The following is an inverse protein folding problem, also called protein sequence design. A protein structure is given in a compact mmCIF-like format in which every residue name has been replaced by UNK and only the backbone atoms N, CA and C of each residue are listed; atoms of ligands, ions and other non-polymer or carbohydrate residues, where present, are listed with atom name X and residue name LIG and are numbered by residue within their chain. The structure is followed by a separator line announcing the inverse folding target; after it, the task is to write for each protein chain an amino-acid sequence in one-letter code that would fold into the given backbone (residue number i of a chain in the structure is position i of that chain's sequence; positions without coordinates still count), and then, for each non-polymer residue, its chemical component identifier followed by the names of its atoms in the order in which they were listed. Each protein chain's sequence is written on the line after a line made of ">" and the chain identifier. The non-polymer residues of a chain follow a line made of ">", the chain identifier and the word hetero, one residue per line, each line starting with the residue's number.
data_IF_172762108425
#
_entry.id   IF_172762108425
#
_cell.length_a   1.000
_cell.length_b   1.000
_cell.length_c   1.000
_cell.angle_alpha   90.00
_cell.angle_beta   90.00
_cell.angle_gamma   90.00
#
_symmetry.space_group_name_H-M   'P 1'
#
loop_
_entity.id
_entity.type
_entity.pdbx_description
1 polymer ?
#
# COMPACT_ATOMS: atom_id res chain seq x y z
N UNK A 1 10.63 -13.21 -21.54
CA UNK A 1 9.45 -14.25 -20.80
C UNK A 1 8.55 -13.10 -19.88
N UNK A 2 7.15 -13.24 -20.19
CA UNK A 2 6.73 -12.34 -18.75
C UNK A 2 6.96 -12.67 -17.36
N UNK A 3 7.42 -11.97 -16.71
CA UNK A 3 7.28 -12.46 -15.12
C UNK A 3 6.48 -12.51 -14.61
N UNK A 4 6.93 -13.51 -13.61
CA UNK A 4 5.30 -13.91 -12.65
C UNK A 4 5.16 -12.78 -11.65
N UNK A 5 6.11 -12.33 -10.87
CA UNK A 5 6.02 -11.33 -10.24
C UNK A 5 5.76 -9.79 -11.16
N UNK A 6 4.81 -9.15 -10.08
CA UNK A 6 4.82 -7.66 -10.07
C UNK A 6 5.20 -6.78 -9.63
N UNK A 7 4.99 -5.51 -9.62
CA UNK A 7 5.39 -4.95 -8.23
C UNK A 7 5.25 -5.31 -7.21
N UNK A 8 3.91 -5.71 -6.69
CA UNK A 8 3.41 -5.93 -5.60
C UNK A 8 3.17 -7.71 -5.45
N UNK A 9 4.24 -8.52 -5.88
CA UNK A 9 4.24 -9.98 -5.76
C UNK A 9 3.43 -10.17 -7.28
N UNK A 10 2.86 -11.79 -6.81
CA UNK A 10 2.15 -12.21 -7.65
C UNK A 10 0.17 -12.20 -7.67
N UNK A 11 -0.31 -11.12 -8.51
CA UNK A 11 -1.81 -11.21 -8.59
C UNK A 11 -2.60 -11.98 -9.89
N UNK A 12 -3.57 -12.34 -9.52
CA UNK A 12 -4.43 -12.85 -10.47
C UNK A 12 -6.39 -13.12 -9.81
N UNK A 13 -6.75 -13.51 -10.80
CA UNK A 13 -8.14 -14.19 -10.89
C UNK A 13 -8.41 -15.54 -10.34
N UNK A 14 -8.39 -16.05 -8.85
CA UNK A 14 -8.28 -17.11 -8.12
C UNK A 14 -9.15 -18.50 -8.88
N UNK A 15 -8.29 -19.35 -9.30
CA UNK A 15 -8.83 -20.58 -10.93
C UNK A 15 -9.20 -20.07 -11.91
N UNK A 16 -8.34 -18.92 -12.14
CA UNK A 16 -7.92 -18.45 -13.44
C UNK A 16 -6.76 -18.49 -13.70
N UNK A 17 -5.74 -17.52 -13.05
CA UNK A 17 -4.54 -16.47 -13.45
C UNK A 17 -3.70 -17.28 -12.09
N UNK A 18 -4.34 -17.47 -11.05
CA UNK A 18 -3.65 -17.23 -9.59
C UNK A 18 -4.31 -19.46 -9.05
N UNK A 19 -3.60 -19.94 -9.83
CA UNK A 19 -4.24 -21.14 -9.36
C UNK A 19 -3.66 -22.09 -7.99
N UNK A 20 -4.35 -22.34 -7.19
CA UNK A 20 -3.84 -23.30 -6.00
C UNK A 20 -2.29 -24.17 -6.46
N UNK A 21 -2.14 -25.15 -7.23
CA UNK A 21 -1.17 -25.61 -8.10
C UNK A 21 0.31 -24.13 -8.04
N UNK A 22 -0.50 -23.37 -8.72
CA UNK A 22 0.78 -22.15 -8.38
C UNK A 22 1.18 -21.57 -7.18
N UNK A 23 0.22 -21.71 -6.39
CA UNK A 23 0.52 -21.14 -4.79
C UNK A 23 1.59 -22.34 -4.29
N UNK A 24 1.25 -24.09 -4.30
CA UNK A 24 1.80 -24.94 -4.45
C UNK A 24 3.50 -25.21 -4.55
N UNK A 25 3.62 -24.55 -5.92
CA UNK A 25 4.59 -24.62 -6.48
C UNK A 25 5.57 -23.14 -6.03
N UNK A 26 4.86 -22.23 -6.11
CA UNK A 26 5.63 -20.85 -5.54
C UNK A 26 6.46 -21.38 -4.09
N UNK A 27 5.70 -22.23 -3.42
CA UNK A 27 5.81 -22.76 -1.61
C UNK A 27 6.81 -23.48 -2.13
N UNK A 28 6.84 -24.22 -3.11
CA UNK A 28 8.24 -25.55 -2.75
C UNK A 28 9.40 -24.76 -3.47
N UNK A 29 9.36 -23.34 -4.35
CA UNK A 29 10.69 -22.88 -4.99
C UNK A 29 11.06 -21.78 -4.18
N UNK A 30 10.37 -21.10 -3.05
CA UNK A 30 10.63 -19.83 -2.01
C UNK A 30 11.10 -21.31 -0.73
N UNK A 31 10.80 -22.48 -0.79
CA UNK A 31 11.35 -23.44 0.31
C UNK A 31 12.28 -23.63 -0.13
N UNK A 32 12.56 -24.08 -0.97
CA UNK A 32 14.28 -24.76 -1.65
C UNK A 32 15.02 -23.20 -1.49
N UNK A 33 14.52 -21.89 -2.16
CA UNK A 33 15.98 -20.93 -2.13
C UNK A 33 16.14 -20.40 -0.87
N UNK A 34 15.12 -20.63 0.22
CA UNK A 34 15.66 -20.16 2.13
C UNK A 34 16.43 -21.31 2.35
N UNK A 35 16.37 -22.54 1.97
CA UNK A 35 16.54 -23.97 2.77
C UNK A 35 18.04 -23.99 2.37
N UNK A 36 18.40 -22.93 1.35
CA UNK A 36 20.23 -22.95 0.90
C UNK A 36 21.19 -22.28 1.69
N UNK A 37 20.02 -21.55 3.25
CA UNK A 37 20.95 -21.03 4.32
C UNK A 37 21.04 -22.18 5.78
N UNK A 38 21.73 -21.48 6.46
CA UNK A 38 22.20 -22.55 7.36
C UNK A 38 20.66 -23.10 8.30
N UNK A 39 19.94 -24.24 8.35
CA UNK A 39 19.23 -24.83 9.47
C UNK A 39 18.19 -24.86 8.58
N UNK A 40 17.01 -24.68 9.27
CA UNK A 40 15.83 -25.11 8.42
C UNK A 40 15.16 -23.80 8.34
N UNK A 41 14.76 -23.04 7.24
CA UNK A 41 13.66 -21.95 7.24
C UNK A 41 12.15 -21.97 7.70
N UNK A 42 11.81 -20.74 8.46
CA UNK A 42 10.57 -20.54 9.01
C UNK A 42 10.04 -19.47 8.12
N UNK A 43 8.95 -19.98 8.09
CA UNK A 43 7.93 -18.95 7.20
C UNK A 43 6.49 -18.66 8.37
N UNK A 44 6.66 -17.16 8.40
CA UNK A 44 5.27 -16.64 8.83
C UNK A 44 4.04 -16.35 7.65
N UNK A 45 2.63 -16.95 7.88
CA UNK A 45 1.88 -16.73 6.93
C UNK A 45 0.84 -15.80 7.02
N UNK A 46 0.72 -14.24 6.70
CA UNK A 46 -0.79 -13.95 6.90
C UNK A 46 -1.61 -13.55 6.17
N UNK A 47 -3.19 -13.32 6.12
CA UNK A 47 -3.89 -13.41 4.67
C UNK A 47 -4.98 -12.10 5.14
N UNK A 48 -5.71 -11.80 4.13
CA UNK A 48 -7.03 -11.14 4.23
C UNK A 48 -8.02 -11.74 4.20
N UNK A 49 -9.46 -10.98 4.14
CA UNK A 49 -10.48 -11.96 4.69
C UNK A 49 -10.89 -12.59 3.39
N UNK A 50 -10.30 -12.56 2.28
CA UNK A 50 -11.08 -13.23 1.08
C UNK A 50 -11.49 -14.65 0.61
N UNK A 51 -12.16 -15.07 0.64
CA UNK A 51 -12.73 -16.73 0.48
C UNK A 51 -11.58 -17.66 0.08
N UNK A 52 -10.81 -16.77 -0.67
CA UNK A 52 -9.46 -18.05 -1.24
C UNK A 52 -8.38 -18.30 -0.42
N UNK A 53 -8.45 -17.12 0.26
CA UNK A 53 -7.72 -16.78 1.31
C UNK A 53 -6.90 -18.26 1.90
N UNK A 54 -7.88 -19.05 2.51
CA UNK A 54 -7.65 -20.06 3.19
C UNK A 54 -7.07 -21.53 2.32
N UNK A 55 -8.05 -21.73 0.77
CA UNK A 55 -7.19 -22.24 -0.08
C UNK A 55 -5.93 -21.85 -0.23
N UNK A 56 -5.13 -20.86 -0.71
CA UNK A 56 -4.19 -20.42 -1.13
C UNK A 56 -2.96 -20.72 0.06
N UNK A 57 -3.58 -20.45 1.25
CA UNK A 57 -2.24 -20.63 2.38
C UNK A 57 -2.52 -21.90 2.65
N UNK A 58 -3.35 -22.88 2.55
CA UNK A 58 -2.85 -24.11 2.44
C UNK A 58 -2.08 -24.54 1.52
N UNK A 59 -2.28 -24.29 0.31
CA UNK A 59 -1.42 -24.74 -1.25
C UNK A 59 -0.01 -24.44 -0.81
N UNK A 60 0.35 -23.37 -0.82
CA UNK A 60 1.75 -22.53 -0.39
C UNK A 60 1.81 -23.08 0.92
N UNK A 61 1.68 -23.30 1.64
CA UNK A 61 2.53 -23.92 3.32
C UNK A 61 2.76 -25.31 3.01
N UNK A 62 1.75 -26.37 2.32
CA UNK A 62 1.92 -27.74 1.79
C UNK A 62 3.47 -27.74 0.95
N UNK A 63 3.18 -26.34 0.07
CA UNK A 63 4.33 -26.60 -0.76
C UNK A 63 5.84 -26.30 0.01
N UNK A 64 6.45 -25.43 1.00
CA UNK A 64 7.24 -25.00 1.77
C UNK A 64 7.41 -26.26 2.62
N UNK A 65 6.14 -26.83 3.51
CA UNK A 65 6.54 -27.80 3.93
C UNK A 65 7.44 -29.34 3.37
N UNK A 66 6.78 -29.43 1.67
CA UNK A 66 7.00 -29.82 1.18
C UNK A 66 8.68 -29.97 0.87
N UNK A 67 9.12 -28.60 1.19
CA UNK A 67 10.68 -28.38 0.62
C UNK A 67 11.59 -28.28 1.97
N UNK A 68 11.10 -28.80 3.19
CA UNK A 68 11.50 -28.60 4.56
C UNK A 68 11.28 -27.65 5.33
N UNK A 69 10.78 -26.34 4.93
CA UNK A 69 10.51 -25.16 5.72
C UNK A 69 9.56 -25.63 6.43
N UNK A 70 9.43 -25.11 7.89
CA UNK A 70 8.38 -24.64 8.71
C UNK A 70 7.58 -23.47 8.75
N UNK A 71 6.03 -23.48 8.62
CA UNK A 71 5.17 -22.42 8.41
C UNK A 71 4.35 -22.17 9.34
N UNK A 72 4.34 -21.27 9.95
CA UNK A 72 3.61 -20.51 11.12
C UNK A 72 2.50 -19.32 10.58
N UNK A 73 1.29 -20.54 10.80
CA UNK A 73 0.06 -19.47 10.05
C UNK A 73 -0.73 -18.76 11.14
N UNK A 74 -0.55 -17.34 11.12
CA UNK A 74 -1.03 -16.08 12.07
C UNK A 74 -2.76 -16.25 11.39
N UNK A 75 -3.05 -16.31 10.62
CA UNK A 75 -4.70 -16.19 10.08
C UNK A 75 -4.49 -14.75 9.05
N UNK A 76 -5.87 -14.17 9.71
CA UNK A 76 -6.15 -12.39 9.21
C UNK A 76 -5.58 -11.80 10.02
N UNK A 77 -4.89 -10.79 9.34
CA UNK A 77 -4.09 -9.77 9.68
C UNK A 77 -3.66 -9.00 9.15
N UNK A 78 -3.64 -7.44 9.45
CA UNK A 78 -2.91 -6.26 8.23
C UNK A 78 -1.60 -6.83 7.67
N UNK A 79 -1.34 -6.61 6.32
CA UNK A 79 -0.40 -7.19 5.49
C UNK A 79 1.04 -6.46 6.86
N UNK A 80 1.22 -4.82 6.88
CA UNK A 80 2.12 -4.33 8.22
C UNK A 80 2.45 -5.60 9.21
N UNK A 81 1.35 -6.32 9.65
CA UNK A 81 1.67 -7.30 11.33
C UNK A 81 2.62 -8.20 10.32
N UNK A 82 2.57 -8.67 9.11
CA UNK A 82 2.93 -10.10 8.59
C UNK A 82 4.31 -8.97 8.57
N UNK A 83 4.51 -8.46 8.12
CA UNK A 83 5.74 -7.88 7.99
C UNK A 83 6.74 -6.88 9.67
N UNK A 84 6.10 -6.60 10.31
CA UNK A 84 6.36 -6.91 11.42
C UNK A 84 7.15 -7.77 12.38
N UNK A 85 5.97 -8.53 12.27
CA UNK A 85 6.03 -10.48 12.79
C UNK A 85 7.73 -10.84 12.11
N UNK A 86 7.64 -10.67 11.27
CA UNK A 86 8.83 -11.59 10.00
C UNK A 86 9.74 -11.27 10.86
N UNK A 87 9.69 -9.70 11.29
CA UNK A 87 11.25 -9.20 11.69
C UNK A 87 11.51 -9.51 12.79
N UNK A 88 10.84 -9.51 13.86
CA UNK A 88 10.37 -9.57 15.35
C UNK A 88 11.13 -10.89 15.81
N UNK A 89 10.64 -12.04 14.85
CA UNK A 89 10.44 -12.99 16.22
C UNK A 89 11.27 -13.87 15.13
N UNK A 90 12.19 -13.12 13.92
CA UNK A 90 13.13 -13.64 13.25
C UNK A 90 12.93 -15.23 12.67
N UNK A 91 11.68 -14.86 11.43
CA UNK A 91 11.68 -15.62 10.43
C UNK A 91 12.86 -15.35 9.45
N UNK A 92 12.49 -16.59 8.54
CA UNK A 92 13.34 -16.25 7.28
C UNK A 92 12.51 -15.40 6.35
N UNK A 93 11.76 -15.46 6.18
CA UNK A 93 10.31 -14.68 5.05
C UNK A 93 9.21 -14.39 5.90
N UNK A 94 8.18 -13.41 5.86
CA UNK A 94 6.61 -13.36 5.62
C UNK A 94 6.23 -13.54 4.44
N UNK A 95 4.60 -13.73 4.36
CA UNK A 95 4.23 -13.85 3.66
C UNK A 95 2.34 -13.43 3.17
N UNK A 96 2.23 -12.68 2.30
CA UNK A 96 1.11 -12.35 2.91
C UNK A 96 0.39 -12.78 1.41
N UNK A 97 -1.18 -13.20 2.19
CA UNK A 97 -1.96 -13.82 0.71
C UNK A 97 -3.19 -12.95 0.65
N UNK A 98 -3.00 -11.68 -0.36
CA UNK A 98 -3.96 -10.84 -0.16
C UNK A 98 -4.31 -10.10 -1.87
N UNK A 99 -4.37 -9.17 -1.97
CA UNK A 99 -5.07 -8.19 -3.33
C UNK A 99 -5.32 -6.71 -3.02
N UNK A 100 -4.79 -6.65 -1.51
CA UNK A 100 -5.29 -4.94 -1.10
C UNK A 100 -6.56 -4.65 -1.58
N UNK A 101 -6.57 -3.78 -2.23
CA UNK A 101 -7.98 -2.94 -2.73
C UNK A 101 -8.43 -3.67 -3.70
N UNK A 102 -8.37 -4.40 -4.39
CA UNK A 102 -8.86 -5.43 -5.71
C UNK A 102 -10.27 -5.85 -5.02
N UNK A 103 -11.29 -6.51 -5.86
CA UNK A 103 -12.30 -6.79 -5.86
C UNK A 103 -12.27 -8.72 -5.25
N UNK A 104 -13.35 -9.08 -4.15
CA UNK A 104 -12.97 -10.63 -3.98
C UNK A 104 -12.37 -11.41 -4.37
N UNK A 105 -12.66 -11.92 -5.78
CA UNK A 105 -12.26 -12.78 -7.03
C UNK A 105 -10.78 -12.59 -7.53
N UNK A 106 -10.55 -11.78 -6.90
CA UNK A 106 -8.91 -11.65 -7.25
C UNK A 106 -8.49 -12.26 -5.91
N UNK A 107 -6.81 -12.39 -5.86
CA UNK A 107 -5.82 -12.46 -4.88
C UNK A 107 -4.69 -12.32 -4.89
N UNK A 108 -3.46 -12.66 -4.12
CA UNK A 108 -2.32 -11.86 -4.54
C UNK A 108 -1.06 -12.88 -3.11
N UNK A 109 0.07 -12.95 -3.36
CA UNK A 109 0.81 -13.86 -2.85
C UNK A 109 2.23 -12.91 -2.89
N UNK A 110 2.43 -12.28 -1.71
CA UNK A 110 3.44 -10.95 -1.33
C UNK A 110 4.29 -11.71 -0.38
N UNK A 111 5.35 -11.50 -0.77
CA UNK A 111 6.90 -12.32 0.23
C UNK A 111 7.35 -11.17 0.61
N UNK A 112 8.14 -10.98 1.76
CA UNK A 112 8.65 -10.46 2.63
C UNK A 112 10.11 -10.93 3.05
N UNK A 113 11.39 -10.34 3.41
CA UNK A 113 12.82 -11.08 4.03
C UNK A 113 12.51 -10.97 5.32
N UNK A 114 13.59 -11.42 5.94
CA UNK A 114 13.69 -11.44 6.82
C UNK A 114 13.86 -10.38 7.89
N UNK A 115 14.14 -9.56 7.58
CA UNK A 115 14.01 -7.74 7.84
C UNK A 115 12.56 -7.18 7.84
N UNK A 116 11.43 -7.66 7.22
CA UNK A 116 10.11 -7.42 6.82
C UNK A 116 10.04 -6.06 5.60
N UNK A 117 11.04 -6.33 5.20
CA UNK A 117 11.10 -5.97 3.66
C UNK A 117 10.39 -6.49 2.71
N UNK A 118 9.81 -6.05 1.52
CA UNK A 118 9.56 -7.09 0.13
C UNK A 118 10.74 -7.59 -0.59
N UNK A 119 10.96 -8.49 -0.70
CA UNK A 119 11.86 -9.63 -1.48
C UNK A 119 12.26 -8.04 -2.85
N UNK A 120 13.72 -8.23 -3.00
CA UNK A 120 14.50 -8.17 -4.08
C UNK A 120 13.89 -8.48 -5.34
N UNK A 121 14.25 -7.67 -6.30
CA UNK A 121 13.88 -8.20 -7.92
C UNK A 121 14.66 -9.52 -8.33
N UNK A 122 15.50 -9.19 -7.76
CA UNK A 122 16.69 -10.50 -8.16
C UNK A 122 16.39 -11.87 -7.10
N UNK A 123 15.70 -11.37 -5.67
CA UNK A 123 15.36 -12.67 -5.22
C UNK A 123 14.48 -13.05 -5.56
N UNK A 124 13.08 -12.44 -6.06
CA UNK A 124 12.28 -12.87 -6.71
C UNK A 124 12.37 -13.76 -7.97
N UNK A 125 13.18 -12.75 -9.14
CA UNK A 125 13.99 -13.71 -10.01
C UNK A 125 14.21 -15.14 -9.92
N UNK A 126 15.28 -15.16 -8.88
CA UNK A 126 15.91 -16.44 -8.75
C UNK A 126 14.82 -17.25 -8.04
N UNK A 127 13.68 -17.07 -7.54
CA UNK A 127 12.65 -17.92 -6.93
C UNK A 127 11.48 -18.36 -7.96
N UNK A 128 11.73 -17.77 -8.87
CA UNK A 128 10.63 -17.83 -11.11
C UNK A 128 11.69 -18.80 -11.30
N UNK A 129 13.15 -18.86 -11.17
CA UNK A 129 13.79 -19.59 -11.96
C UNK A 129 13.97 -20.86 -11.31
N UNK A 130 13.75 -21.15 -9.83
CA UNK A 130 13.89 -22.36 -9.42
C UNK A 130 12.37 -23.09 -9.61
N UNK A 131 11.44 -22.25 -9.68
CA UNK A 131 10.06 -22.47 -9.98
C UNK A 131 9.62 -23.24 -11.50
N UNK A 132 10.51 -22.37 -12.75
CA UNK A 132 10.53 -23.14 -13.91
C UNK A 132 11.04 -24.81 -13.71
N UNK A 133 11.90 -24.95 -13.25
CA UNK A 133 13.27 -26.00 -12.77
C UNK A 133 12.25 -27.29 -11.86
N UNK A 134 11.35 -27.04 -10.94
CA UNK A 134 10.90 -27.72 -9.97
C UNK A 134 10.96 -29.34 -10.38
N UNK A 135 10.36 -29.24 -11.79
CA UNK A 135 10.22 -30.91 -12.03
C UNK A 135 11.76 -32.00 -12.35
N UNK A 136 12.72 -30.66 -12.50
CA UNK A 136 14.23 -31.08 -12.76
C UNK A 136 14.98 -31.68 -11.64
N UNK A 137 14.29 -31.48 -10.58
CA UNK A 137 14.85 -31.70 -9.20
C UNK A 137 15.38 -30.43 -8.49
N UNK A 138 15.34 -29.08 -8.77
CA UNK A 138 15.81 -28.40 -8.53
C UNK A 138 15.39 -27.85 -7.15
N UNK A 139 14.48 -28.22 -6.70
CA UNK A 139 14.02 -27.87 -5.22
C UNK A 139 13.88 -29.32 -4.24
N UNK A 140 14.55 -29.41 -3.23
CA UNK A 140 14.98 -30.85 -2.15
C UNK A 140 13.05 -31.33 -2.08
N UNK A 141 13.06 -32.66 -1.86
CA UNK A 141 12.25 -33.22 -1.29
C UNK A 141 12.60 -34.12 -0.23
N UNK A 142 12.88 -33.38 1.10
CA UNK A 142 13.36 -33.87 2.25
C UNK A 142 11.93 -35.06 2.38
N UNK A 143 12.45 -36.28 3.24
CA UNK A 143 11.64 -37.03 3.80
C UNK A 143 11.90 -37.46 5.61
N UNK A 144 10.94 -37.93 6.20
CA UNK A 144 10.97 -38.38 7.44
C UNK A 144 10.62 -37.28 8.32
N UNK A 145 11.26 -36.92 9.05
CA UNK A 145 11.70 -35.76 10.21
C UNK A 145 12.14 -34.45 9.73
N UNK A 146 12.62 -34.50 8.56
CA UNK A 146 13.22 -33.45 7.31
C UNK A 146 11.97 -32.28 6.70
N UNK A 147 10.67 -33.24 6.85
CA UNK A 147 8.98 -32.49 6.62
C UNK A 147 9.13 -31.58 7.17
N UNK A 148 9.05 -30.11 6.47
CA UNK A 148 8.49 -29.17 7.56
C UNK A 148 7.25 -29.47 7.76
N UNK A 149 6.90 -28.25 8.92
CA UNK A 149 5.74 -28.43 9.66
C UNK A 149 4.74 -27.14 9.30
N UNK A 150 3.72 -27.25 9.81
CA UNK A 150 2.73 -26.14 9.89
C UNK A 150 2.43 -26.25 11.08
N UNK A 151 2.12 -24.80 11.70
CA UNK A 151 1.64 -24.28 13.02
C UNK A 151 0.81 -23.22 12.99
N UNK A 152 -0.41 -23.91 13.88
CA UNK A 152 -1.19 -22.40 14.56
C UNK A 152 -0.40 -21.37 15.21
N UNK A 153 0.04 -20.18 14.90
CA UNK A 153 0.05 -18.88 15.24
C UNK A 153 -0.63 -17.69 15.68
N UNK A 154 -1.91 -18.04 15.61
CA UNK A 154 -3.07 -17.29 15.49
C UNK A 154 -2.80 -15.73 16.93
N UNK A 155 -2.25 -16.30 18.13
CA UNK A 155 -2.14 -15.49 19.16
C UNK A 155 -0.95 -14.59 18.52
N UNK A 156 0.08 -14.59 17.70
CA UNK A 156 0.51 -13.37 17.16
C UNK A 156 0.23 -12.18 17.03
N UNK A 157 -1.27 -12.32 16.67
CA UNK A 157 -1.76 -11.49 15.60
C UNK A 157 -2.22 -10.16 17.03
N UNK A 158 -1.99 -10.31 18.52
CA UNK A 158 -2.11 -9.80 19.68
C UNK A 158 -0.93 -8.64 20.25
N UNK A 159 0.40 -9.43 19.28
CA UNK A 159 1.66 -8.70 19.65
C UNK A 159 1.65 -7.67 18.99
N UNK A 160 1.53 -7.79 17.45
CA UNK A 160 1.31 -6.44 16.57
C UNK A 160 0.27 -5.71 17.09
N UNK A 161 -1.00 -5.96 17.43
CA UNK A 161 -1.64 -5.22 18.15
C UNK A 161 -1.54 -4.18 19.16
N UNK A 162 -0.97 -5.04 20.40
CA UNK A 162 -0.13 -4.33 20.98
C UNK A 162 0.77 -3.08 21.08
N UNK A 163 1.69 -3.64 19.82
CA UNK A 163 2.53 -2.77 18.87
C UNK A 163 1.94 -1.37 18.88
N UNK A 164 1.04 -1.73 17.92
CA UNK A 164 0.76 -0.20 17.25
C UNK A 164 -0.18 0.26 18.48
N UNK A 165 -0.52 0.01 19.63
CA UNK A 165 -1.23 0.96 20.50
C UNK A 165 -0.05 1.43 21.12
N UNK A 166 1.02 0.93 21.31
CA UNK A 166 2.30 1.55 22.08
C UNK A 166 3.39 2.55 21.30
N UNK A 167 3.16 2.47 20.06
CA UNK A 167 3.84 3.37 19.11
C UNK A 167 3.29 5.35 19.58
N UNK A 168 2.20 4.93 20.09
CA UNK A 168 1.65 6.68 21.07
C UNK A 168 1.38 6.71 23.06
N UNK A 169 2.01 7.71 23.20
CA UNK A 169 1.96 8.15 24.23
C UNK A 169 0.47 8.86 24.95
N UNK A 170 -0.18 9.00 24.14
CA UNK A 170 -1.31 9.57 24.28
C UNK A 170 -2.86 8.51 24.49
N UNK A 171 -3.54 9.17 25.23
CA UNK A 171 -5.21 8.56 24.94
C UNK A 171 -5.53 8.88 23.75
N UNK A 172 -6.94 8.33 23.63
CA UNK A 172 -7.87 9.34 22.57
C UNK A 172 -9.30 9.59 23.15
N UNK A 173 -9.47 9.42 24.72
CA UNK A 173 -10.71 10.04 25.00
C UNK A 173 -11.29 11.05 25.08
N UNK A 174 -12.56 11.41 24.18
CA UNK A 174 -13.18 11.71 24.06
C UNK A 174 -12.95 11.97 22.48
N UNK A 175 -12.65 11.70 21.80
CA UNK A 175 -12.81 11.50 20.08
C UNK A 175 -13.28 10.85 20.26
N UNK A 176 -14.90 10.71 18.91
CA UNK A 176 -15.63 10.14 18.39
C UNK A 176 -15.37 9.77 17.32
N UNK A 177 -14.93 8.32 16.51
CA UNK A 177 -14.44 8.12 15.61
C UNK A 177 -15.23 7.23 15.23
N UNK A 178 -15.44 6.71 13.38
CA UNK A 178 -15.90 6.37 12.54
C UNK A 178 -15.16 5.27 11.76
N UNK A 179 -15.02 4.11 11.90
CA UNK A 179 -13.61 3.56 10.92
C UNK A 179 -14.59 2.62 9.44
N UNK A 180 -13.83 2.45 9.00
CA UNK A 180 -14.20 1.78 7.68
C UNK A 180 -13.16 0.57 7.21
N UNK A 181 -13.44 -0.52 8.00
CA UNK A 181 -12.49 -1.77 7.49
C UNK A 181 -12.55 -1.94 6.34
N UNK A 182 -13.00 -1.64 5.09
CA UNK A 182 -13.39 -2.33 3.96
C UNK A 182 -13.87 -3.83 4.17
N UNK A 183 -14.34 -4.52 4.85
CA UNK A 183 -14.35 -5.88 5.32
C UNK A 183 -13.31 -6.64 5.32
N UNK A 184 -12.24 -5.94 5.14
CA UNK A 184 -10.96 -6.35 5.27
C UNK A 184 -10.25 -6.82 6.61
N UNK A 185 -8.53 -7.08 6.74
CA UNK A 185 -7.70 -7.39 7.39
C UNK A 185 -7.48 -6.37 8.69
N UNK A 186 -7.99 -5.36 8.72
CA UNK A 186 -8.40 -4.09 10.09
C UNK A 186 -9.55 -4.46 10.51
N UNK A 187 -10.59 -4.91 10.19
CA UNK A 187 -12.04 -5.53 10.46
C UNK A 187 -12.42 -5.21 12.16
N UNK A 188 -11.96 -6.11 12.94
CA UNK A 188 -11.63 -5.70 14.74
C UNK A 188 -10.33 -5.39 15.06
N UNK A 189 -9.50 -5.36 14.22
CA UNK A 189 -8.27 -5.06 14.78
C UNK A 189 -8.33 -3.25 14.75
N UNK A 190 -8.00 -2.67 13.81
CA UNK A 190 -8.00 -0.93 14.14
C UNK A 190 -8.70 -0.22 15.29
N UNK A 191 -10.74 -0.97 15.05
CA UNK A 191 -11.32 -0.39 16.21
C UNK A 191 -11.32 -0.96 17.69
N UNK A 192 -10.66 -2.18 17.98
CA UNK A 192 -10.21 -2.85 19.21
C UNK A 192 -9.05 -1.74 19.60
N UNK A 193 -7.77 -1.28 19.37
CA UNK A 193 -6.79 -0.81 19.32
C UNK A 193 -7.44 0.71 19.80
N UNK A 194 -7.82 1.28 18.68
CA UNK A 194 -8.62 2.65 19.21
C UNK A 194 -9.49 2.93 20.54
N UNK A 195 -10.55 1.78 20.24
CA UNK A 195 -10.97 1.49 21.58
C UNK A 195 -10.57 1.40 23.02
N UNK A 196 -9.28 0.52 22.72
CA UNK A 196 -8.37 0.66 23.84
C UNK A 196 -7.44 1.19 24.56
N UNK A 197 -7.48 2.69 23.25
CA UNK A 197 -6.80 3.91 23.89
C UNK A 197 -7.81 4.43 24.31
N UNK A 198 -8.91 4.63 24.84
CA UNK A 198 -9.93 5.00 24.93
C UNK A 198 -10.97 5.81 24.26
N UNK A 199 -10.90 5.67 22.91
CA UNK A 199 -11.41 6.56 21.99
C UNK A 199 -13.04 5.58 21.79
N UNK A 200 -14.12 6.53 21.82
CA UNK A 200 -15.44 5.86 21.02
C UNK A 200 -16.07 5.94 19.88
N UNK A 201 -15.63 4.21 19.20
CA UNK A 201 -15.52 3.99 18.02
C UNK A 201 -16.88 3.18 17.87
N UNK A 202 -17.35 3.70 16.53
CA UNK A 202 -18.67 3.19 15.49
C UNK A 202 -17.77 2.66 14.64
N UNK A 203 -17.66 1.32 14.39
CA UNK A 203 -17.22 0.40 13.45
C UNK A 203 -18.24 0.20 12.34
N UNK A 204 -17.72 0.24 11.04
CA UNK A 204 -18.61 0.19 10.03
C UNK A 204 -17.44 -0.70 8.75
N UNK A 205 -17.80 -2.02 7.99
CA UNK A 205 -17.37 -2.34 7.19
C UNK A 205 -16.46 -3.47 7.31
N UNK A 206 -17.26 -4.26 8.97
CA UNK A 206 -15.79 -5.19 9.73
C UNK A 206 -16.85 -6.41 10.06
N UNK A 207 -17.43 -6.36 9.33
CA UNK A 207 -18.64 -8.50 9.05
C UNK A 207 -17.97 -8.48 7.36
N UNK A 208 -16.62 -9.59 7.92
CA UNK A 208 -16.36 -10.00 6.33
C UNK A 208 -17.14 -11.32 6.46
N UNK A 209 -17.63 -11.38 5.25
CA UNK A 209 -17.92 -12.95 4.76
C UNK A 209 -17.61 -13.78 3.80
N UNK A 210 -16.36 -13.04 3.28
CA UNK A 210 -15.35 -13.81 2.34
C UNK A 210 -15.36 -13.07 0.33
N UNK A 211 -16.61 -12.63 0.45
CA UNK A 211 -16.62 -11.98 -0.14
C UNK A 211 -17.10 -10.70 -0.55
N UNK A 212 -17.42 -9.65 0.16
CA UNK A 212 -17.54 -8.47 0.81
C UNK A 212 -16.68 -7.33 0.57
N UNK A 213 -15.40 -8.14 0.74
CA UNK A 213 -13.76 -7.51 0.86
C UNK A 213 -13.78 -5.90 0.00
N UNK A 214 -14.26 -5.05 0.12
CA UNK A 214 -13.83 -3.73 -0.61
C UNK A 214 -15.27 -3.74 -1.42
N UNK A 215 -16.01 -3.97 -1.10
CA UNK A 215 -16.91 -4.03 -1.67
C UNK A 215 -18.16 -2.73 -1.27
N UNK A 216 -17.73 -1.52 -2.05
CA UNK A 216 -18.55 -0.31 -2.02
C UNK A 216 -18.13 0.34 -0.51
N UNK A 217 -16.68 0.63 -0.02
CA UNK A 217 -16.17 0.27 0.93
C UNK A 217 -14.64 0.36 1.71
N UNK A 218 -13.73 1.08 2.23
CA UNK A 218 -12.69 1.21 2.46
C UNK A 218 -12.04 2.29 1.95
N UNK A 219 -10.76 2.32 1.58
CA UNK A 219 -10.19 3.73 1.10
C UNK A 219 -10.20 3.74 -0.36
N UNK A 220 -10.83 2.99 -0.72
CA UNK A 220 -11.49 3.45 -2.49
C UNK A 220 -12.74 3.62 -2.66
N UNK A 221 -13.67 3.77 -1.67
CA UNK A 221 -14.97 4.49 -1.74
C UNK A 221 -15.08 5.09 -0.61
N UNK A 222 -14.52 6.46 -0.02
CA UNK A 222 -15.20 7.19 0.96
C UNK A 222 -16.43 8.09 1.25
N UNK A 223 -17.09 7.65 0.38
CA UNK A 223 -18.38 8.67 -0.03
C UNK A 223 -19.75 7.87 1.14
N UNK A 224 -19.63 6.52 1.61
CA UNK A 224 -20.34 6.30 2.73
C UNK A 224 -19.83 7.04 4.49
N UNK A 225 -17.98 6.50 4.39
CA UNK A 225 -17.75 7.08 5.87
C UNK A 225 -17.65 8.73 5.73
N UNK A 226 -18.06 9.34 4.83
CA UNK A 226 -17.71 10.93 5.03
C UNK A 226 -18.93 11.31 5.24
N UNK A 227 -20.35 10.60 4.99
CA UNK A 227 -21.70 10.35 5.47
C UNK A 227 -21.97 10.29 6.30
N UNK A 228 -21.34 8.90 7.17
CA UNK A 228 -21.50 8.34 8.86
C UNK A 228 -20.94 9.92 9.72
N UNK A 229 -19.47 10.29 9.20
CA UNK A 229 -19.03 10.92 9.87
C UNK A 229 -20.12 12.37 10.22
N UNK A 230 -20.29 12.72 9.17
CA UNK A 230 -21.29 14.26 9.24
C UNK A 230 -22.41 13.95 10.04
N UNK A 231 -23.08 12.18 9.28
CA UNK A 231 -24.66 12.53 10.73
C UNK A 231 -24.13 11.91 11.64
N UNK A 232 -23.05 11.31 12.03
CA UNK A 232 -22.71 11.27 13.93
C UNK A 232 -21.71 11.98 14.28
N UNK A 233 -21.95 13.24 14.06
CA UNK A 233 -21.56 14.48 14.40
C UNK A 233 -19.80 13.92 15.35
N UNK A 234 -19.17 12.69 14.42
CA UNK A 234 -18.14 12.37 14.80
C UNK A 234 -17.04 12.89 14.35
N UNK A 235 -15.70 12.73 14.87
CA UNK A 235 -14.59 13.89 15.12
C UNK A 235 -13.92 13.55 14.01
N UNK A 236 -13.68 12.48 13.09
CA UNK A 236 -13.06 12.05 12.30
C UNK A 236 -13.44 10.46 11.67
N UNK A 237 -13.34 10.18 10.28
CA UNK A 237 -13.95 8.60 10.09
C UNK A 237 -12.20 8.75 9.51
N UNK A 238 -11.92 7.15 9.64
CA UNK A 238 -10.91 6.35 9.43
C UNK A 238 -11.13 5.24 8.30
N UNK A 239 -10.33 5.02 7.26
CA UNK A 239 -10.85 3.92 6.16
C UNK A 239 -9.38 3.22 5.93
N UNK A 240 -9.36 2.12 5.66
CA UNK A 240 -8.48 1.40 5.48
C UNK A 240 -8.85 0.79 4.20
N UNK A 241 -8.27 -0.44 3.38
CA UNK A 241 -7.95 -1.06 2.31
C UNK A 241 -8.37 -2.60 2.68
N UNK A 242 -8.31 -3.13 2.04
CA UNK A 242 -8.70 -4.57 2.09
C UNK A 242 -7.14 -5.45 2.86
N UNK A 243 -6.20 -5.01 3.19
CA UNK A 243 -5.26 -5.52 3.43
C UNK A 243 -4.76 -4.73 4.85
N UNK A 244 -4.68 -3.41 4.60
CA UNK A 244 -5.06 -2.37 5.34
C UNK A 244 -3.21 -2.18 5.91
N UNK A 245 -2.40 -1.83 4.58
CA UNK A 245 -1.41 -1.35 4.66
C UNK A 245 -1.91 0.22 3.98
N UNK A 246 -2.98 0.71 3.77
CA UNK A 246 -3.54 1.82 3.17
C UNK A 246 -4.31 2.68 4.35
N UNK A 247 -4.00 3.82 4.70
CA UNK A 247 -5.25 4.65 5.62
C UNK A 247 -5.42 6.25 4.86
N UNK A 248 -6.67 6.19 4.84
CA UNK A 248 -7.29 7.62 4.97
C UNK A 248 -8.03 7.85 5.76
N UNK A 249 -7.99 9.82 5.52
CA UNK A 249 -9.52 10.33 6.85
C UNK A 249 -10.45 11.04 6.32
N UNK A 250 -11.39 11.51 6.81
CA UNK A 250 -12.38 12.22 6.81
C UNK A 250 -12.54 12.63 8.09
N UNK A 251 -12.91 14.23 7.58
CA UNK A 251 -12.66 15.42 8.81
C UNK A 251 -14.32 15.18 9.45
N UNK A 252 -13.98 16.21 10.35
CA UNK A 252 -16.33 16.08 11.08
C UNK A 252 -16.69 17.02 10.49
N UNK A 253 -16.56 17.16 8.92
CA UNK A 253 -17.07 18.43 7.97
C UNK A 253 -17.46 17.22 6.94
N UNK A 254 -16.90 16.06 6.81
CA UNK A 254 -16.90 15.08 5.97
C UNK A 254 -15.91 15.20 4.34
N UNK A 255 -14.94 16.08 4.51
CA UNK A 255 -14.10 16.12 3.77
C UNK A 255 -13.18 15.14 4.13
N UNK A 256 -12.52 14.55 3.05
CA UNK A 256 -11.21 13.02 2.62
C UNK A 256 -9.99 13.85 2.88
N UNK A 257 -9.31 12.95 3.63
CA UNK A 257 -7.49 13.35 3.87
C UNK A 257 -7.17 12.80 3.51
N UNK A 258 -6.70 12.51 2.12
CA UNK A 258 -5.29 11.48 1.22
C UNK A 258 -4.24 11.23 1.81
N UNK A 259 -3.11 10.49 1.22
CA UNK A 259 -2.40 10.09 1.94
C UNK A 259 -0.94 11.54 2.15
N UNK A 260 -1.33 12.57 1.36
CA UNK A 260 -0.69 13.60 0.99
C UNK A 260 -0.75 14.39 2.16
N UNK A 261 -2.20 14.34 2.54
CA UNK A 261 -2.73 15.64 4.07
C UNK A 261 -2.24 15.09 4.78
N UNK A 262 -1.96 13.39 5.18
CA UNK A 262 -1.80 12.88 6.26
C UNK A 262 -0.02 12.60 6.65
N UNK A 263 0.84 13.00 5.78
CA UNK A 263 2.01 12.80 5.51
C UNK A 263 2.33 14.26 6.00
N UNK A 264 1.92 15.45 5.71
CA UNK A 264 2.16 16.77 6.07
C UNK A 264 1.53 16.91 7.29
N UNK A 265 0.60 16.14 7.65
CA UNK A 265 0.46 16.62 9.15
C UNK A 265 1.23 15.63 10.44
N UNK A 266 1.48 14.68 9.39
CA UNK A 266 3.03 13.98 10.67
C UNK A 266 3.99 14.54 10.81
N UNK A 267 4.37 15.18 9.34
CA UNK A 267 5.62 15.41 8.94
C UNK A 267 6.20 16.60 10.09
N UNK A 268 5.00 18.03 9.90
CA UNK A 268 5.48 18.85 10.86
C UNK A 268 5.47 18.20 11.98
N UNK A 269 4.02 17.44 12.74
CA UNK A 269 4.65 17.02 14.18
C UNK A 269 5.67 16.07 14.51
N UNK A 270 6.42 15.40 13.73
CA UNK A 270 7.55 14.84 13.54
C UNK A 270 8.84 16.10 13.43
N UNK A 271 8.68 17.03 12.60
CA UNK A 271 9.95 17.87 12.59
C UNK A 271 9.92 18.58 14.10
N UNK A 272 8.58 19.41 15.18
CA UNK A 272 8.62 19.64 16.28
C UNK A 272 9.36 18.68 17.32
N UNK A 273 9.21 17.72 16.86
CA UNK A 273 9.75 16.57 18.14
C UNK A 273 10.96 16.49 17.81
N UNK A 274 11.98 16.87 16.59
CA UNK A 274 12.92 16.62 16.01
C UNK A 274 12.93 15.05 15.61
N UNK A 275 11.89 14.46 15.38
CA UNK A 275 12.09 12.98 14.47
C UNK A 275 11.76 12.99 13.12
N UNK A 276 11.79 13.94 12.42
CA UNK A 276 11.63 13.91 10.95
C UNK A 276 13.21 14.01 10.41
N UNK A 277 13.74 12.92 9.95
CA UNK A 277 15.57 13.28 9.71
C UNK A 277 15.26 13.94 8.12
N UNK A 278 16.49 14.89 8.18
CA UNK A 278 16.84 15.74 7.31
C UNK A 278 15.20 16.38 7.17
N UNK A 279 14.40 16.81 7.74
CA UNK A 279 13.13 17.77 7.23
C UNK A 279 13.07 17.31 5.87
N UNK A 280 13.05 15.93 5.57
CA UNK A 280 12.29 15.96 4.34
C UNK A 280 11.33 14.37 4.60
N UNK A 281 10.56 14.56 3.35
CA UNK A 281 8.83 13.63 3.20
C UNK A 281 9.43 12.92 1.56
N UNK A 282 8.95 11.50 1.75
CA UNK A 282 9.51 11.29 0.32
C UNK A 282 8.00 10.72 -0.04
N UNK A 283 8.08 11.53 -1.19
CA UNK A 283 6.39 11.32 -1.93
C UNK A 283 6.58 10.67 -3.15
N UNK A 284 5.64 10.88 -3.73
CA UNK A 284 6.03 10.14 -5.75
C UNK A 284 5.79 11.26 -6.39
N UNK A 285 5.58 10.84 -7.84
CA UNK A 285 5.45 11.73 -9.05
C UNK A 285 3.88 12.34 -9.23
N UNK A 286 2.76 11.43 -7.89
CA UNK A 286 1.67 11.61 -8.15
C UNK A 286 1.24 12.14 -7.11
N UNK A 287 2.31 12.87 -6.14
CA UNK A 287 1.52 13.94 -4.83
C UNK A 287 1.02 14.81 -5.55
N UNK A 288 0.23 15.63 -4.53
CA UNK A 288 -0.44 16.84 -5.17
C UNK A 288 0.69 18.10 -4.53
N UNK A 289 0.57 18.59 -6.35
CA UNK A 289 1.09 19.75 -5.88
C UNK A 289 1.49 20.96 -5.04
N UNK A 290 0.42 21.04 -3.78
CA UNK A 290 0.08 21.41 -2.81
C UNK A 290 0.91 20.99 -1.31
N UNK A 291 1.06 19.81 -2.02
CA UNK A 291 1.66 18.83 -0.58
C UNK A 291 3.32 19.59 -0.88
N UNK A 292 4.07 19.55 -1.85
CA UNK A 292 5.21 19.74 -1.84
C UNK A 292 5.44 21.53 -1.25
N UNK A 293 4.46 22.04 -1.81
CA UNK A 293 4.06 23.63 -1.69
C UNK A 293 4.25 23.68 0.06
N UNK A 294 3.40 23.20 0.89
CA UNK A 294 2.99 23.49 1.84
C UNK A 294 4.18 22.60 3.05
N UNK A 295 4.59 21.81 2.61
CA UNK A 295 6.10 20.95 2.90
C UNK A 295 7.47 22.26 2.72
N UNK A 296 7.51 22.67 1.94
CA UNK A 296 8.24 24.41 1.69
C UNK A 296 8.18 24.92 2.62
N UNK A 297 6.54 25.34 2.82
CA UNK A 297 6.40 26.49 3.75
C UNK A 297 6.57 26.08 5.08
N UNK A 298 6.40 25.55 5.11
CA UNK A 298 6.78 24.67 7.13
C UNK A 298 8.65 24.24 7.15
N UNK A 299 8.80 24.51 6.25
CA UNK A 299 11.05 24.65 6.42
C UNK A 299 10.86 23.07 5.80
N UNK A 300 10.40 22.62 5.68
CA UNK A 300 10.58 21.02 4.82
C UNK A 300 10.83 20.78 3.37
N UNK A 301 11.28 19.28 3.12
CA UNK A 301 11.34 19.32 1.54
C UNK A 301 10.85 18.39 1.60
N UNK A 302 10.34 17.56 -0.01
CA UNK A 302 10.16 16.69 -0.59
C UNK A 302 11.12 16.09 -1.66
N UNK A 303 11.08 14.80 -1.56
CA UNK A 303 12.00 13.97 -2.69
C UNK A 303 10.72 13.25 -3.45
N UNK A 304 10.19 13.14 -4.78
CA UNK A 304 9.86 12.51 -5.89
C UNK A 304 10.42 11.31 -6.22
N UNK A 305 9.65 10.01 -5.80
CA UNK A 305 10.00 9.25 -6.50
C UNK A 305 8.83 8.75 -7.86
N UNK A 306 8.96 7.53 -8.14
CA UNK A 306 8.28 6.92 -9.26
C UNK A 306 7.05 5.89 -8.38
N UNK A 307 6.02 6.39 -9.04
CA UNK A 307 4.81 5.43 -8.24
C UNK A 307 5.20 3.80 -8.04
N UNK A 308 5.04 3.70 -6.77
CA UNK A 308 5.28 2.21 -6.41
C UNK A 308 5.62 2.68 -4.81
N UNK A 309 5.40 2.10 -3.80
CA UNK A 309 6.15 1.49 -2.46
C UNK A 309 7.35 1.31 -2.04
N UNK A 310 7.55 0.67 -2.67
CA UNK A 310 8.77 0.07 -3.47
C UNK A 310 9.93 0.91 -3.46
N UNK A 311 9.59 1.95 -4.58
CA UNK A 311 10.60 3.46 -4.50
C UNK A 311 10.66 4.04 -3.53
N UNK A 312 9.37 4.62 -3.11
CA UNK A 312 9.61 4.78 -1.79
C UNK A 312 10.52 4.64 -0.78
N UNK A 313 10.39 3.39 -0.42
CA UNK A 313 11.32 2.95 0.80
C UNK A 313 12.29 3.05 0.20
N UNK A 314 12.58 2.32 -0.83
CA UNK A 314 14.23 1.99 -1.41
C UNK A 314 14.97 3.86 -1.32
N UNK A 315 14.28 4.43 -1.87
CA UNK A 315 14.26 5.95 -0.92
C UNK A 315 15.34 6.74 0.10
N UNK A 316 13.76 6.18 1.00
CA UNK A 316 13.93 6.21 2.44
C UNK A 316 15.36 5.56 2.55
N UNK A 317 14.91 4.67 2.71
CA UNK A 317 16.06 3.41 3.15
C UNK A 317 17.63 4.10 2.81
N UNK A 318 17.59 4.88 1.44
CA UNK A 318 19.09 5.41 0.84
C UNK A 318 19.63 6.09 1.81
N UNK A 319 18.72 6.93 2.21
CA UNK A 319 19.00 8.51 2.78
C UNK A 319 18.67 8.56 4.61
N UNK A 320 18.19 7.53 4.73
CA UNK A 320 17.69 7.55 6.33
C UNK A 320 16.44 8.45 6.60
N UNK A 321 15.67 8.70 5.48
CA UNK A 321 14.71 9.26 5.63
C UNK A 321 13.49 8.45 6.69
N UNK A 322 12.79 9.42 7.38
CA UNK A 322 12.09 8.89 8.50
C UNK A 322 10.29 8.62 7.87
N UNK A 323 10.00 9.49 6.68
CA UNK A 323 8.65 9.26 6.98
C UNK A 323 8.73 9.39 5.36
N UNK A 324 7.47 8.66 4.70
CA UNK A 324 7.22 8.76 3.00
C UNK A 324 5.76 7.92 2.92
N UNK A 325 5.26 8.06 1.42
CA UNK A 325 4.43 7.18 1.58
C UNK A 325 3.87 8.05 -0.35
N UNK A 326 2.43 7.38 -0.68
CA UNK A 326 1.43 8.15 -1.48
C UNK A 326 0.44 8.13 -0.97
N UNK A 327 -0.04 9.19 -2.23
CA UNK A 327 -1.34 9.40 -1.88
C UNK A 327 -2.46 8.97 -1.55
N UNK A 328 -2.54 7.51 -1.99
CA UNK A 328 -3.41 6.24 -1.99
C UNK A 328 -3.18 5.87 -0.30
N UNK A 329 -2.65 6.68 0.46
CA UNK A 329 -2.60 6.08 2.10
C UNK A 329 -1.22 5.23 2.23
N UNK A 330 -0.69 4.82 1.73
CA UNK A 330 0.16 3.70 2.19
C UNK A 330 1.26 4.65 2.84
N UNK A 331 1.21 4.56 3.93
CA UNK A 331 2.40 5.49 4.54
C UNK A 331 3.30 4.85 5.31
N UNK A 332 4.54 4.83 5.26
CA UNK A 332 5.84 4.59 5.86
C UNK A 332 6.39 5.21 7.00
N UNK A 333 6.49 4.71 8.20
CA UNK A 333 7.11 5.44 9.79
C UNK A 333 8.38 4.01 9.33
N UNK A 334 9.36 4.54 9.06
CA UNK A 334 10.87 3.96 9.46
C UNK A 334 10.95 3.82 10.85
N UNK A 335 10.65 4.43 11.71
CA UNK A 335 10.48 4.06 13.20
C UNK A 335 10.08 3.02 13.45
N UNK A 336 8.52 2.49 12.89
CA UNK A 336 7.97 1.79 13.73
C UNK A 336 7.87 0.72 12.65
N UNK A 337 7.24 0.63 11.26
CA UNK A 337 7.63 -0.37 10.06
C UNK A 337 8.67 -0.64 9.02
N UNK A 338 8.38 -1.04 8.35
CA UNK A 338 9.07 -1.59 7.27
C UNK A 338 8.54 -1.15 5.72
N UNK A 339 7.19 -1.19 5.77
CA UNK A 339 6.17 -1.14 4.72
C UNK A 339 5.20 -0.08 5.13
N UNK A 340 3.89 0.21 4.58
CA UNK A 340 3.00 0.92 5.00
C UNK A 340 2.20 0.33 5.65
N UNK A 341 1.37 1.38 6.63
CA UNK A 341 0.79 0.62 8.05
C UNK A 341 0.14 1.79 8.60
N UNK A 342 -1.15 0.80 7.77
CA UNK A 342 -2.80 1.96 7.82
C UNK A 342 -2.53 1.59 9.45
N UNK A 343 -2.30 1.18 10.01
CA UNK A 343 -3.11 1.03 11.88
C UNK A 343 -1.84 2.15 11.96
N UNK A 344 -0.75 2.09 12.06
CA UNK A 344 0.22 2.77 12.51
C UNK A 344 -0.27 4.18 12.13
N UNK A 345 -0.43 4.68 10.85
CA UNK A 345 -0.90 5.48 10.18
C UNK A 345 -1.84 6.44 11.10
N UNK A 346 -2.78 5.92 11.34
CA UNK A 346 -4.13 5.95 11.94
C UNK A 346 -3.80 6.22 13.66
N UNK A 347 -2.83 6.10 13.95
CA UNK A 347 -2.69 6.21 15.63
C UNK A 347 -1.71 7.40 15.72
N UNK A 348 -0.61 7.37 14.52
CA UNK A 348 -0.17 8.50 14.50
C UNK A 348 -0.64 9.81 14.47
N UNK A 349 -1.32 9.76 13.09
CA UNK A 349 -2.32 10.96 12.90
C UNK A 349 -3.49 11.88 14.29
N UNK A 350 -4.22 10.27 14.82
CA UNK A 350 -4.71 10.62 15.95
C UNK A 350 -4.13 11.29 17.10
N UNK A 351 -2.99 10.85 17.42
CA UNK A 351 -2.14 11.55 17.91
C UNK A 351 -1.92 12.82 17.92
N UNK A 352 -1.31 13.31 17.06
CA UNK A 352 -1.24 15.02 16.32
C UNK A 352 -2.50 15.36 16.74
N UNK A 353 -3.78 14.84 15.79
CA UNK A 353 -4.93 15.70 16.50
C UNK A 353 -5.72 15.80 17.89
N UNK A 354 -4.88 14.71 18.64
CA UNK A 354 -4.99 14.51 20.21
C UNK A 354 -4.56 16.22 20.85
N UNK A 355 -3.16 15.71 20.68
CA UNK A 355 -2.35 16.97 21.03
C UNK A 355 -1.98 18.29 20.71
N UNK A 356 -2.48 18.75 19.55
CA UNK A 356 -2.98 19.71 19.25
C UNK A 356 -3.98 20.39 19.48
N UNK A 357 -5.11 19.60 19.63
CA UNK A 357 -6.23 20.03 20.28
C UNK A 357 -7.05 21.21 19.30
N UNK A 358 -6.88 20.98 18.17
CA UNK A 358 -7.42 21.18 17.20
C UNK A 358 -8.67 20.27 15.87
N UNK A 359 -9.05 20.70 14.95
CA UNK A 359 -9.93 20.06 14.38
C UNK A 359 -9.35 19.21 13.45
N UNK A 360 -9.90 17.91 12.47
CA UNK A 360 -9.36 17.64 11.60
C UNK A 360 -9.07 18.38 10.37
N UNK A 361 -10.45 19.18 10.32
CA UNK A 361 -10.52 20.15 8.87
C UNK A 361 -9.40 21.34 9.46
N UNK A 362 -8.96 21.80 10.34
CA UNK A 362 -7.81 22.83 10.97
C UNK A 362 -6.91 22.43 10.28
N UNK A 363 -6.28 20.93 10.09
CA UNK A 363 -5.20 20.55 10.26
C UNK A 363 -5.19 20.13 8.64
N UNK A 364 -6.35 19.65 8.14
CA UNK A 364 -6.12 19.64 6.45
C UNK A 364 -5.95 20.70 5.92
N UNK A 365 -6.59 22.44 6.38
CA UNK A 365 -6.56 23.87 5.60
C UNK A 365 -5.35 23.55 6.04
N UNK A 366 -3.39 23.12 6.56
CA UNK A 366 -2.28 23.30 6.21
C UNK A 366 -2.23 23.15 4.97
N UNK A 367 -2.65 22.15 3.89
CA UNK A 367 -2.55 22.03 2.56
C UNK A 367 -3.82 22.90 1.91
N UNK A 368 -3.32 23.20 0.33
CA UNK A 368 -4.31 23.68 -0.64
C UNK A 368 -4.18 22.49 -1.62
N UNK A 369 -5.31 22.34 -2.30
CA UNK A 369 -5.41 20.99 -3.01
C UNK A 369 -5.36 21.57 -4.63
N UNK A 370 -4.60 21.52 -4.94
CA UNK A 370 -4.34 21.76 -6.68
C UNK A 370 -5.24 20.94 -7.32
N UNK A 371 -5.85 21.21 -8.04
CA UNK A 371 -6.90 20.69 -9.26
C UNK A 371 -6.30 19.47 -9.78
N UNK A 372 -6.65 18.37 -10.63
CA UNK A 372 -5.78 17.12 -11.07
C UNK A 372 -6.89 17.15 -12.17
N UNK A 373 -6.22 16.63 -13.44
CA UNK A 373 -6.96 15.70 -14.30
C UNK A 373 -6.49 15.18 -15.00
N UNK A 374 -6.64 13.98 -14.99
CA UNK A 374 -6.28 12.55 -15.50
C UNK A 374 -6.97 11.87 -16.59
N UNK A 375 -6.09 12.01 -18.17
CA UNK A 375 -6.91 11.25 -19.38
C UNK A 375 -5.78 9.98 -19.68
N UNK A 376 -6.84 8.88 -19.77
CA UNK A 376 -6.17 7.57 -20.49
C UNK A 376 -6.32 7.61 -21.55
N UNK A 377 -4.86 7.75 -22.44
CA UNK A 377 -5.48 7.13 -23.84
C UNK A 377 -4.66 6.12 -24.20
N UNK A 378 -5.62 4.53 -24.61
CA UNK A 378 -5.58 4.02 -25.63
C UNK A 378 -4.65 3.89 -26.34
N UNK A 379 -3.34 3.06 -26.35
CA UNK A 379 -2.01 3.10 -27.13
C UNK A 379 -2.21 1.90 -27.99
N UNK A 380 -1.51 1.47 -28.93
CA UNK A 380 -1.26 0.17 -29.87
C UNK A 380 0.32 -0.03 -28.85
N UNK A 381 1.21 1.15 -28.99
CA UNK A 381 1.82 0.39 -28.22
C UNK A 381 2.59 1.88 -27.17
N UNK A 382 3.35 0.97 -26.50
CA UNK A 382 3.67 1.82 -25.13
C UNK A 382 4.75 2.71 -25.13
N UNK A 383 6.07 1.96 -26.00
CA UNK A 383 7.45 2.50 -26.25
C UNK A 383 7.38 3.23 -27.42
N UNK A 384 8.19 4.81 -27.62
CA UNK A 384 8.70 5.08 -29.26
C UNK A 384 7.63 6.52 -28.58
N UNK A 385 7.05 6.85 -27.69
CA UNK A 385 5.97 8.29 -27.58
C UNK A 385 6.96 8.96 -27.32
N UNK A 386 7.83 8.70 -26.15
CA UNK A 386 8.96 9.51 -26.35
C UNK A 386 10.02 10.38 -27.24
N UNK A 387 9.94 9.58 -28.40
CA UNK A 387 10.94 10.19 -29.05
C UNK A 387 9.87 10.71 -30.56
N UNK A 388 8.73 10.67 -30.09
CA UNK A 388 7.73 11.01 -31.27
C UNK A 388 7.62 12.88 -30.92
N UNK A 389 8.25 13.68 -31.70
CA UNK A 389 8.15 14.97 -31.86
C UNK A 389 7.08 15.80 -31.83
N UNK A 390 5.86 15.16 -32.54
CA UNK A 390 4.82 15.62 -32.51
C UNK A 390 3.99 15.92 -30.76
N UNK A 391 4.34 14.44 -30.52
CA UNK A 391 3.70 14.49 -28.86
C UNK A 391 4.52 15.36 -28.44
N UNK A 392 5.84 15.26 -27.99
CA UNK A 392 7.18 16.08 -27.46
C UNK A 392 6.35 17.49 -27.63
N UNK A 393 5.93 18.29 -28.82
CA UNK A 393 5.98 19.66 -29.05
C UNK A 393 4.85 19.80 -28.00
N UNK A 394 3.90 19.22 -28.41
CA UNK A 394 2.14 19.31 -27.43
C UNK A 394 2.36 19.36 -26.03
N UNK A 395 3.40 18.39 -25.31
CA UNK A 395 3.80 18.51 -24.26
C UNK A 395 4.34 19.61 -23.96
N UNK A 396 5.26 20.14 -24.39
CA UNK A 396 6.23 21.26 -24.00
C UNK A 396 5.30 22.61 -23.83
N UNK A 397 4.71 22.44 -25.12
CA UNK A 397 3.60 23.66 -25.30
C UNK A 397 2.55 23.95 -23.80
N UNK A 398 2.02 22.06 -23.50
CA UNK A 398 1.22 22.52 -22.43
C UNK A 398 2.20 22.64 -21.13
N UNK A 399 3.40 22.51 -21.00
CA UNK A 399 4.18 22.92 -20.02
C UNK A 399 4.20 24.55 -19.47
N UNK A 400 4.63 24.78 -20.99
CA UNK A 400 4.54 26.26 -21.31
C UNK A 400 3.74 27.24 -20.56
N UNK A 401 2.44 26.52 -21.32
CA UNK A 401 1.40 27.08 -20.95
C UNK A 401 0.77 27.30 -18.92
N UNK A 402 1.33 26.30 -18.41
CA UNK A 402 0.70 25.70 -17.43
C UNK A 402 1.65 26.87 -16.29
N UNK A 403 3.10 27.05 -17.06
CA UNK A 403 4.06 27.91 -16.02
C UNK A 403 4.45 27.34 -14.87
N UNK A 404 4.59 28.21 -13.64
CA UNK A 404 5.49 27.49 -12.05
C UNK A 404 4.04 27.33 -11.36
N UNK A 405 2.98 27.30 -12.27
CA UNK A 405 1.75 27.49 -10.61
C UNK A 405 1.15 25.85 -11.28
N UNK A 406 1.43 25.39 -12.34
CA UNK A 406 0.93 24.01 -12.61
C UNK A 406 1.86 23.24 -12.80
N UNK A 407 1.56 21.75 -13.50
CA UNK A 407 2.63 20.57 -13.91
C UNK A 407 1.86 19.60 -14.37
N UNK A 408 2.66 19.20 -15.60
CA UNK A 408 2.30 18.57 -16.62
C UNK A 408 3.11 16.81 -16.37
N UNK A 409 2.02 15.96 -16.06
CA UNK A 409 2.90 14.32 -15.98
C UNK A 409 2.62 13.52 -16.73
N UNK A 410 3.26 13.09 -18.41
CA UNK A 410 2.57 12.08 -19.29
C UNK A 410 3.52 11.17 -18.96
N UNK A 411 3.46 9.82 -18.74
CA UNK A 411 3.79 8.51 -18.68
C UNK A 411 2.80 7.21 -19.41
N UNK A 412 3.53 6.17 -19.34
CA UNK A 412 3.01 4.41 -19.71
C UNK A 412 2.54 3.80 -18.47
N UNK A 413 1.60 3.43 -18.64
CA UNK A 413 1.07 2.35 -17.44
C UNK A 413 1.45 1.41 -17.62
N UNK A 414 1.64 0.91 -16.35
CA UNK A 414 2.85 -0.53 -16.03
C UNK A 414 2.47 -1.68 -16.35
N UNK A 415 0.78 -1.66 -16.27
CA UNK A 415 0.17 -2.86 -16.68
C UNK A 415 -0.59 -2.81 -17.80
N UNK A 416 -0.99 -1.60 -18.32
CA UNK A 416 -2.36 -1.78 -18.95
C UNK A 416 -1.62 -0.95 -20.54
N UNK A 417 -2.13 -1.30 -22.15
CA UNK A 417 -1.47 -0.25 -23.22
C UNK A 417 -2.22 1.04 -22.77
N UNK A 418 -1.76 1.55 -22.08
CA UNK A 418 -2.18 3.08 -21.87
C UNK A 418 -0.75 4.10 -21.82
N UNK A 419 -1.13 5.27 -22.18
CA UNK A 419 -0.69 6.78 -22.11
C UNK A 419 -1.61 7.16 -21.07
N UNK A 420 -0.81 7.87 -20.16
CA UNK A 420 -1.31 8.19 -19.01
C UNK A 420 -1.06 10.24 -18.86
N UNK A 421 -1.92 11.24 -19.11
CA UNK A 421 -1.77 12.34 -19.03
C UNK A 421 -2.18 13.17 -17.93
N UNK A 422 -1.83 13.56 -17.23
CA UNK A 422 -1.85 14.50 -15.84
C UNK A 422 -1.64 15.93 -15.81
N UNK A 423 -2.43 16.76 -15.96
CA UNK A 423 -2.27 17.84 -15.62
C UNK A 423 -2.42 18.21 -14.46
N UNK A 424 -2.07 19.31 -13.62
CA UNK A 424 -2.67 19.60 -12.28
C UNK A 424 -2.06 21.26 -12.36
N UNK A 425 -2.81 22.28 -11.51
CA UNK A 425 -2.83 23.23 -11.70
C UNK A 425 -3.88 23.96 -10.65
N UNK A 426 -3.88 25.66 -11.11
CA UNK A 426 -4.86 26.42 -10.68
C UNK A 426 -6.17 26.64 -10.82
N UNK A 427 -6.48 26.21 -12.02
CA UNK A 427 -7.53 26.36 -13.10
C UNK A 427 -7.85 25.26 -13.51
N UNK A 428 -8.86 24.67 -13.09
CA UNK A 428 -9.38 23.58 -13.75
C UNK A 428 -9.85 23.69 -15.22
N UNK A 429 -10.31 24.43 -15.72
CA UNK A 429 -10.48 24.64 -17.61
C UNK A 429 -9.15 24.95 -18.34
N UNK A 430 -8.35 25.32 -17.95
CA UNK A 430 -7.04 25.47 -18.00
C UNK A 430 -6.07 24.00 -18.53
N UNK A 431 -6.76 23.09 -17.20
CA UNK A 431 -6.48 22.07 -17.11
C UNK A 431 -7.01 20.64 -17.61
N UNK A 432 -7.97 20.86 -17.92
CA UNK A 432 -8.88 19.85 -18.63
C UNK A 432 -8.83 20.22 -20.62
N UNK A 433 -8.50 21.35 -20.84
CA UNK A 433 -8.15 21.71 -22.43
C UNK A 433 -6.58 20.93 -22.50
N UNK A 434 -5.75 21.11 -21.98
CA UNK A 434 -4.17 21.25 -21.88
C UNK A 434 -4.62 19.58 -22.29
N UNK A 435 -4.90 19.02 -21.06
CA UNK A 435 -4.98 17.52 -20.94
C UNK A 435 -5.56 16.82 -22.14
N UNK A 436 -7.00 17.23 -22.47
CA UNK A 436 -7.76 16.75 -23.56
C UNK A 436 -6.90 17.14 -25.22
N UNK A 437 -6.27 18.19 -24.99
CA UNK A 437 -5.29 18.44 -26.40
C UNK A 437 -3.87 17.89 -26.53
N UNK A 438 -3.17 17.24 -25.13
CA UNK A 438 -2.51 16.20 -25.69
C UNK A 438 -3.00 14.86 -25.57
N UNK A 439 -3.96 14.60 -25.12
CA UNK A 439 -4.39 12.80 -25.21
C UNK A 439 -4.75 12.92 -26.66
N UNK A 440 -5.85 13.94 -27.26
CA UNK A 440 -6.10 13.58 -28.86
C UNK A 440 -4.86 13.88 -29.31
N UNK A 441 -3.28 14.45 -29.85
CA UNK A 441 -2.66 14.03 -30.35
C UNK A 441 -2.14 13.12 -29.73
N UNK A 442 -1.88 12.43 -28.60
CA UNK A 442 -1.88 10.80 -28.23
C UNK A 442 -2.68 9.74 -29.44
N UNK A 443 -3.39 10.29 -29.30
CA UNK A 443 -4.51 9.36 -29.61
C UNK A 443 -4.42 8.84 -31.32
N UNK A 444 -3.82 10.18 -32.13
CA UNK A 444 -3.87 10.74 -33.54
C UNK A 444 -2.70 9.83 -33.97
N UNK A 445 -1.28 10.02 -33.19
CA UNK A 445 0.03 9.73 -33.48
C UNK A 445 0.15 8.05 -33.09
N UNK A 446 -0.27 7.54 -31.66
CA UNK A 446 0.00 6.33 -31.23
C UNK A 446 -1.26 5.53 -31.41
N UNK A 447 -2.59 6.33 -30.96
CA UNK A 447 -3.78 5.42 -30.41
C UNK A 447 -4.33 4.49 -31.23
N UNK A 448 -5.04 2.97 -30.55
CA UNK A 448 -5.63 2.39 -31.00
C UNK A 448 -6.62 2.42 -31.96
N UNK A 449 -6.23 2.18 -33.58
CA UNK A 449 -7.13 2.30 -34.53
C UNK A 449 -8.39 1.12 -34.28
N UNK A 450 -9.67 1.47 -34.08
CA UNK A 450 -10.80 0.46 -34.05
C UNK A 450 -10.63 -0.37 -35.42
#
# INVERSE_FOLDING_TARGET
>A
MISLFGTDGVRGVVNRTLMPELAYQMGRAAGAYFCKKEGRPRFLIGRDTRISGTMLTAALSAGLCASGADVDVVGVIPTPGVAYLTKMYGYDAGVVISASHNPFPDNGIKFFDAKGHKLSDRTEEEIEELLRHLDDGAAPRPIGADIGIIRDAAELSAEYRDFVALTVSCDFKGLTIVTDSANGAAGDFLPDILARLGADVIATACEPDGVNINENCGSTHMEHLAKEVVRLHADCGIANDGDADRCLFVDETGHVLDGDHLMLINAIHMKEEGRLSGNTVVGTVMSNLGFGKALSEHGMKTVSTQVGDRYVLEEMLAHDYSLGGEQSGHIIFTEFNTTGDGSVTAVQTLSVLKQSGKKLSELCALMKDYPQVLQNVRVFSKTGWEENETIQEAIAAGKEELGSDGRLLVRASGTEPLIRVMGEGPDPEQLERIVADIASVIEQEIGEKE
#
